data_IF_635017774851
#
_entry.id   IF_635017774851
#
_cell.length_a   1.000
_cell.length_b   1.000
_cell.length_c   1.000
_cell.angle_alpha   90.00
_cell.angle_beta   90.00
_cell.angle_gamma   90.00
#
_symmetry.space_group_name_H-M   'P 1'
#
loop_
_entity.id
_entity.type
_entity.pdbx_description
1 polymer ?
#
# COMPACT_ATOMS: atom_id res chain seq x y z
N UNK A 1 -5.60 -8.49 14.16
CA UNK A 1 -4.77 -9.15 12.90
C UNK A 1 -5.24 -7.63 11.78
N UNK A 2 -4.44 -7.53 11.41
CA UNK A 2 -5.17 -6.08 10.09
C UNK A 2 -4.46 -6.56 8.80
N UNK A 3 -4.91 -6.50 7.80
CA UNK A 3 -4.59 -6.39 6.35
C UNK A 3 -3.31 -5.54 6.20
N UNK A 4 -2.19 -5.63 5.44
CA UNK A 4 -1.30 -4.21 5.01
C UNK A 4 -1.13 -4.84 3.25
N UNK A 5 -0.54 -3.65 2.47
CA UNK A 5 0.09 -4.12 1.36
C UNK A 5 1.10 -3.28 1.99
N UNK A 6 2.11 -4.29 1.33
CA UNK A 6 3.75 -3.63 0.77
C UNK A 6 4.04 -2.86 0.06
N UNK A 7 4.64 -2.10 -0.27
CA UNK A 7 4.79 -1.25 -1.29
C UNK A 7 6.30 -1.29 -2.03
N UNK A 8 6.60 -1.35 -2.86
CA UNK A 8 8.24 -1.86 -2.91
C UNK A 8 8.74 -1.22 -3.99
N UNK A 9 9.67 0.07 -4.65
CA UNK A 9 9.62 0.71 -5.42
C UNK A 9 11.02 1.58 -5.23
N UNK A 10 11.62 2.60 -6.36
CA UNK A 10 12.51 3.45 -6.70
C UNK A 10 12.41 4.33 -5.63
N UNK A 11 13.26 5.15 -4.90
CA UNK A 11 12.85 6.33 -3.81
C UNK A 11 13.07 7.79 -4.76
N UNK A 12 12.58 8.52 -4.40
CA UNK A 12 12.86 9.97 -5.50
C UNK A 12 12.38 10.65 -3.97
N UNK A 13 13.19 12.03 -4.08
CA UNK A 13 12.97 13.04 -3.26
C UNK A 13 11.71 13.49 -3.25
N UNK A 14 11.13 13.59 -4.54
CA UNK A 14 9.43 14.06 -4.46
C UNK A 14 8.10 12.83 -3.71
N UNK A 15 8.39 12.00 -3.37
CA UNK A 15 8.17 11.07 -3.03
C UNK A 15 7.88 10.60 -1.15
N UNK A 16 8.74 12.04 -0.47
CA UNK A 16 9.28 11.95 0.80
C UNK A 16 7.84 11.83 1.88
N UNK A 17 6.90 12.47 0.90
CA UNK A 17 5.85 12.63 1.88
C UNK A 17 4.28 11.89 1.62
N UNK A 18 4.68 11.02 1.24
CA UNK A 18 3.78 10.04 0.32
C UNK A 18 4.49 8.57 1.40
N UNK A 19 5.89 8.74 1.50
CA UNK A 19 6.54 7.18 2.53
C UNK A 19 6.54 7.34 3.86
N UNK A 20 5.69 6.07 4.56
CA UNK A 20 5.34 6.36 6.34
C UNK A 20 6.08 6.96 7.18
N UNK A 21 7.78 6.34 6.94
CA UNK A 21 8.91 6.59 7.53
C UNK A 21 8.93 8.58 7.96
N UNK A 22 9.55 8.72 9.29
CA UNK A 22 9.71 10.62 9.26
C UNK A 22 11.07 11.03 8.09
N UNK A 23 10.47 12.01 7.43
CA UNK A 23 11.25 12.89 6.08
C UNK A 23 12.59 12.71 6.51
N UNK A 24 13.11 12.90 7.86
CA UNK A 24 14.75 13.04 7.85
C UNK A 24 15.59 11.34 7.74
N UNK A 25 15.25 10.36 7.65
CA UNK A 25 15.81 9.39 7.54
C UNK A 25 15.68 8.97 5.65
N UNK A 26 15.30 9.80 4.81
CA UNK A 26 15.20 9.74 3.34
C UNK A 26 16.36 11.26 2.92
N UNK A 27 16.96 11.82 3.74
CA UNK A 27 17.66 12.91 3.60
C UNK A 27 19.03 12.81 2.70
N UNK A 28 19.16 11.64 3.12
CA UNK A 28 20.55 11.17 2.55
C UNK A 28 19.99 9.94 2.20
N UNK A 29 19.45 9.48 1.23
CA UNK A 29 19.11 8.41 0.47
C UNK A 29 18.61 9.06 -1.08
N UNK A 30 20.12 8.51 -1.81
CA UNK A 30 19.92 8.72 -3.27
C UNK A 30 18.59 8.37 -4.39
N UNK A 31 18.14 8.96 -5.19
CA UNK A 31 16.90 8.82 -6.41
C UNK A 31 17.26 7.67 -6.60
N UNK A 32 16.66 6.39 -7.10
CA UNK A 32 16.23 5.10 -7.69
C UNK A 32 16.87 4.26 -6.54
N UNK A 33 17.30 4.19 -4.92
CA UNK A 33 17.40 3.15 -4.06
C UNK A 33 15.86 2.27 -4.01
N UNK A 34 15.87 1.55 -4.06
CA UNK A 34 14.79 0.54 -3.78
C UNK A 34 14.78 0.91 -2.16
N UNK A 35 13.42 0.94 -1.88
CA UNK A 35 12.72 1.17 -0.59
C UNK A 35 11.58 0.52 -0.58
N UNK A 36 10.95 0.46 0.55
CA UNK A 36 9.72 -0.74 1.42
C UNK A 36 8.99 -0.20 1.84
N UNK A 37 7.67 0.53 1.83
CA UNK A 37 6.72 0.82 2.80
C UNK A 37 5.56 0.46 2.67
N UNK A 38 4.87 0.63 3.71
CA UNK A 38 3.68 -0.21 3.95
C UNK A 38 2.53 0.69 4.13
N UNK A 39 1.43 0.30 3.97
CA UNK A 39 0.32 0.83 3.19
C UNK A 39 -0.99 0.13 4.36
N UNK A 40 -1.94 1.18 4.29
CA UNK A 40 -3.32 0.63 4.74
C UNK A 40 -3.07 -0.04 6.23
N UNK A 41 -1.82 -0.16 7.06
CA UNK A 41 -1.49 -0.47 8.60
C UNK A 41 -2.05 0.57 9.50
N UNK A 42 -3.30 0.77 9.53
CA UNK A 42 -3.82 1.80 10.92
C UNK A 42 -4.36 0.92 11.96
N UNK A 43 -4.43 1.68 12.84
CA UNK A 43 -4.99 1.42 14.26
C UNK A 43 -6.12 1.83 14.05
N UNK A 44 -7.14 0.44 14.06
CA UNK A 44 -8.36 0.38 13.55
C UNK A 44 -8.58 -0.35 12.58
N UNK A 45 -8.29 -0.72 11.56
CA UNK A 45 -8.27 -1.47 10.89
C UNK A 45 -8.17 -2.95 10.81
N UNK A 46 -8.74 -3.56 11.84
CA UNK A 46 -8.56 -5.08 12.55
C UNK A 46 -9.88 -5.53 12.55
N UNK A 47 -9.22 -6.92 11.72
CA UNK A 47 -10.31 -8.40 11.83
C UNK A 47 -10.60 -8.53 10.39
N UNK A 48 -10.72 -9.76 10.39
CA UNK A 48 -11.30 -11.03 8.73
C UNK A 48 -11.71 -10.26 8.01
N UNK A 49 -12.85 -9.64 8.40
CA UNK A 49 -13.90 -8.64 7.54
C UNK A 49 -13.14 -7.39 6.79
N UNK A 50 -12.61 -6.71 7.58
CA UNK A 50 -11.52 -5.76 6.96
C UNK A 50 -10.82 -6.06 5.82
N UNK A 51 -9.94 -7.11 6.78
CA UNK A 51 -9.04 -7.79 5.60
C UNK A 51 -9.83 -8.21 4.41
N UNK A 52 -10.54 -8.90 4.37
CA UNK A 52 -11.55 -8.95 3.10
C UNK A 52 -12.15 -7.67 2.13
N UNK A 53 -12.53 -7.11 2.67
CA UNK A 53 -13.40 -5.72 2.17
C UNK A 53 -11.65 -4.72 1.02
N UNK A 54 -10.58 -5.09 1.87
CA UNK A 54 -9.41 -4.41 1.24
C UNK A 54 -8.82 -5.36 0.13
N UNK A 55 -9.23 -6.68 0.38
CA UNK A 55 -8.68 -7.64 -0.49
C UNK A 55 -9.17 -7.71 -2.01
N UNK A 56 -10.56 -7.82 -1.69
CA UNK A 56 -11.95 -6.86 -3.03
C UNK A 56 -11.33 -5.83 -3.33
N UNK A 57 -11.42 -4.71 -2.52
CA UNK A 57 -11.02 -3.77 -3.29
C UNK A 57 -9.93 -3.46 -4.11
N UNK A 58 -9.10 -4.20 -3.58
CA UNK A 58 -7.52 -4.04 -4.56
C UNK A 58 -7.58 -5.41 -5.55
N UNK A 59 -8.80 -6.02 -6.08
CA UNK A 59 -9.18 -7.26 -6.83
C UNK A 59 -8.36 -7.78 -6.57
N UNK A 60 -7.60 -8.50 -5.42
CA UNK A 60 -6.68 -9.40 -4.78
C UNK A 60 -7.80 -10.72 -4.24
N UNK A 61 -7.40 -11.80 -4.71
CA UNK A 61 -7.88 -13.23 -4.37
C UNK A 61 -7.32 -13.46 -2.84
N UNK A 62 -7.89 -13.42 -2.03
CA UNK A 62 -7.25 -13.68 -0.23
C UNK A 62 -6.95 -14.87 -0.36
N UNK A 63 -7.24 -16.05 -0.99
CA UNK A 63 -6.91 -17.92 -1.17
C UNK A 63 -5.72 -18.09 -2.17
N UNK A 64 -5.09 -17.04 -2.84
CA UNK A 64 -4.38 -17.07 -3.77
C UNK A 64 -3.19 -16.75 -3.12
N UNK A 65 -2.26 -18.23 -2.67
CA UNK A 65 -0.66 -17.96 -2.09
C UNK A 65 0.09 -17.69 -3.20
N UNK A 66 -0.31 -17.70 -4.30
CA UNK A 66 0.73 -17.53 -5.03
C UNK A 66 1.18 -16.14 -5.88
N UNK A 67 -0.04 -15.27 -5.42
CA UNK A 67 -0.35 -13.92 -5.94
C UNK A 67 0.07 -13.20 -5.05
N UNK A 68 0.56 -12.73 -4.35
CA UNK A 68 0.86 -11.81 -3.51
C UNK A 68 1.15 -10.38 -4.02
N UNK A 69 1.56 -10.20 -5.43
CA UNK A 69 1.53 -9.08 -6.41
C UNK A 69 0.75 -9.10 -7.15
N UNK A 70 -0.20 -7.74 -7.08
CA UNK A 70 -1.60 -7.51 -7.70
C UNK A 70 -1.11 -6.40 -8.53
N UNK A 71 -2.27 -6.19 -9.67
CA UNK A 71 -2.20 -5.14 -10.61
C UNK A 71 -2.75 -4.08 -9.97
N UNK A 72 -2.08 -2.85 -9.42
CA UNK A 72 -2.56 -1.79 -8.78
C UNK A 72 -3.50 -1.19 -9.97
N UNK A 73 -3.41 -1.27 -10.94
CA UNK A 73 -4.55 -0.62 -12.09
C UNK A 73 -6.22 -0.80 -11.44
N UNK A 74 -6.33 -2.36 -11.31
CA UNK A 74 -7.75 -2.71 -10.77
C UNK A 74 -8.14 -2.28 -9.69
N UNK A 75 -7.82 -1.68 -8.66
CA UNK A 75 -8.01 -1.27 -7.33
C UNK A 75 -9.14 0.13 -7.63
N UNK A 76 -10.71 -1.03 -6.73
CA UNK A 76 -11.38 0.16 -6.27
C UNK A 76 -11.44 1.29 -5.43
N UNK A 77 -10.47 2.57 -6.38
CA UNK A 77 -10.16 3.47 -4.89
C UNK A 77 -11.59 4.11 -4.59
N UNK A 78 -12.47 3.97 -4.52
CA UNK A 78 -13.59 4.68 -3.88
C UNK A 78 -13.65 3.92 -2.68
N UNK A 79 -13.87 2.19 -2.71
CA UNK A 79 -14.20 1.52 -1.86
C UNK A 79 -12.84 1.69 -0.78
N UNK A 80 -11.89 1.61 -1.69
CA UNK A 80 -10.53 1.89 -0.63
C UNK A 80 -10.36 3.30 -0.05
N UNK A 81 -11.20 4.53 -0.22
CA UNK A 81 -11.50 5.26 0.78
C UNK A 81 -12.00 5.46 1.17
N UNK A 82 -13.56 4.63 1.31
CA UNK A 82 -14.05 4.49 2.41
C UNK A 82 -14.13 3.47 3.77
N UNK A 83 -12.84 2.70 3.31
CA UNK A 83 -12.21 2.00 4.27
C UNK A 83 -11.41 2.40 5.06
N UNK A 84 -9.78 3.00 4.10
CA UNK A 84 -8.95 3.63 4.78
C UNK A 84 -8.58 4.92 4.78
N UNK A 85 -9.24 5.76 4.07
CA UNK A 85 -9.05 7.10 3.76
C UNK A 85 -8.62 7.61 3.33
N UNK A 86 -9.13 9.03 2.41
CA UNK A 86 -8.71 9.62 1.40
C UNK A 86 -6.92 9.64 1.25
N UNK A 87 -6.36 10.33 2.61
CA UNK A 87 -4.70 9.98 2.57
C UNK A 87 -3.90 8.91 2.37
N UNK A 88 -4.71 7.85 2.71
CA UNK A 88 -4.21 6.55 1.86
C UNK A 88 -4.24 6.42 0.91
N UNK A 89 -5.04 6.78 0.17
CA UNK A 89 -5.54 6.48 -1.00
C UNK A 89 -4.71 7.20 -2.02
N UNK A 90 -4.42 8.28 -1.90
CA UNK A 90 -3.50 9.43 -2.47
C UNK A 90 -2.05 8.81 -2.40
N UNK A 91 -1.98 8.17 -0.82
CA UNK A 91 0.10 7.76 -1.04
C UNK A 91 -0.50 6.26 -2.17
N UNK A 92 -1.24 5.31 -2.10
CA UNK A 92 -1.09 4.47 -2.92
C UNK A 92 -1.48 4.66 -4.88
N UNK A 93 -2.04 5.87 -4.84
CA UNK A 93 -1.75 6.46 -6.45
C UNK A 93 -0.32 6.98 -6.34
N UNK A 94 -0.23 7.74 -5.33
CA UNK A 94 1.34 8.29 -5.66
C UNK A 94 2.58 7.11 -5.95
N UNK A 95 2.08 6.07 -4.98
CA UNK A 95 3.50 5.17 -5.19
C UNK A 95 3.59 4.27 -6.62
N UNK A 96 1.93 4.06 -7.08
CA UNK A 96 1.67 3.77 -8.32
C UNK A 96 1.83 4.70 -9.26
N UNK A 97 1.62 5.49 -9.36
CA UNK A 97 2.81 6.61 -10.33
C UNK A 97 4.13 6.18 -10.67
N UNK A 98 4.48 6.70 -9.51
CA UNK A 98 6.11 6.38 -9.68
C UNK A 98 6.49 4.57 -9.87
N UNK A 99 5.57 3.54 -10.34
CA UNK A 99 5.62 2.78 -10.25
C UNK A 99 6.39 1.49 -9.15
N UNK A 100 5.52 2.33 -7.97
CA UNK A 100 5.66 0.82 -6.91
C UNK A 100 5.14 -0.78 -7.51
N UNK A 101 5.64 -1.87 -6.79
CA UNK A 101 4.70 -2.97 -6.80
C UNK A 101 4.26 -2.90 -5.80
N UNK A 102 3.34 -3.41 -5.84
CA UNK A 102 2.28 -3.68 -4.41
C UNK A 102 2.00 -5.20 -3.99
N UNK A 103 2.46 -5.32 -2.67
CA UNK A 103 2.10 -7.04 -2.15
C UNK A 103 1.00 -7.48 -1.08
N UNK A 104 -0.47 -7.54 -1.57
CA UNK A 104 -1.10 -8.20 -0.59
C UNK A 104 -0.59 -8.71 0.62
N UNK A 105 -0.77 -8.59 2.11
CA UNK A 105 -0.52 -9.65 2.82
C UNK A 105 -2.19 -9.58 3.31
N UNK A 106 -2.86 -11.20 3.30
CA UNK A 106 -3.20 -11.53 4.29
C UNK A 106 -3.46 -11.32 5.74
N UNK A 107 -4.26 -11.33 6.85
CA UNK A 107 -4.00 -11.83 7.63
C UNK A 107 -5.48 -12.73 8.23
N UNK A 108 -4.68 -13.96 8.76
CA UNK A 108 -5.77 -14.48 8.64
C UNK A 108 -6.30 -14.92 10.22
#
# INVERSE_FOLDING_TARGET
MSAEVKAIGPFSKSLREALSQPQHLYDGLPDGVVVIDTLFYKDGLRGSSVSRAIAEALAVDPWDFNTHHFDPAKADLDALRDIVGEREVERFITLRAAGFRFYFRPNG
#
